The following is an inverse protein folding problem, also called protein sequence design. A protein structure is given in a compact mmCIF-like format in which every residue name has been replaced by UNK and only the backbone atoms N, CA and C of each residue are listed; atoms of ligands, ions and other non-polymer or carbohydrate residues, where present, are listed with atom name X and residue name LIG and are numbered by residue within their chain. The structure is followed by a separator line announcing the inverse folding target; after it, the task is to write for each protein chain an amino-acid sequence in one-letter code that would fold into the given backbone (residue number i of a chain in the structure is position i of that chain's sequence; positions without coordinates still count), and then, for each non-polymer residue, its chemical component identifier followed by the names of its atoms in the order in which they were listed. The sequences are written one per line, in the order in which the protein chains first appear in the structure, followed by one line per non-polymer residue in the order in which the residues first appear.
data_IF_856006209788
#
_entry.id   IF_856006209788
#
_cell.length_a   1.000
_cell.length_b   1.000
_cell.length_c   1.000
_cell.angle_alpha   90.00
_cell.angle_beta   90.00
_cell.angle_gamma   90.00
#
_symmetry.space_group_name_H-M   'P 1'
#
loop_
_entity.id
_entity.type
_entity.pdbx_description
1 polymer ?
#
# COMPACT_ATOMS: atom_id res chain seq x y z
N UNK A 1 -15.64 -17.70 -53.54
CA UNK A 1 -16.37 -15.82 -53.49
C UNK A 1 -16.94 -15.31 -54.81
N UNK A 2 -17.73 -14.89 -55.02
CA UNK A 2 -18.50 -14.51 -56.88
C UNK A 2 -17.11 -13.08 -56.33
N UNK A 3 -16.97 -12.76 -57.79
CA UNK A 3 -16.48 -11.50 -57.98
C UNK A 3 -17.01 -10.35 -57.71
N UNK A 4 -18.34 -10.50 -57.97
CA UNK A 4 -19.07 -9.01 -57.75
C UNK A 4 -19.64 -8.95 -56.41
N UNK A 5 -19.86 -9.85 -55.92
CA UNK A 5 -19.89 -9.78 -54.17
C UNK A 5 -18.56 -9.56 -53.21
N UNK A 6 -17.69 -9.53 -53.85
CA UNK A 6 -16.13 -9.13 -53.34
C UNK A 6 -16.01 -7.62 -53.98
N UNK A 7 -16.26 -7.72 -54.94
CA UNK A 7 -16.35 -5.89 -55.68
C UNK A 7 -17.55 -4.86 -54.75
N UNK A 8 -18.65 -5.37 -54.46
CA UNK A 8 -19.85 -4.84 -53.63
C UNK A 8 -19.28 -4.27 -52.41
N UNK A 9 -18.73 -5.43 -51.31
CA UNK A 9 -18.42 -5.71 -50.16
C UNK A 9 -17.05 -4.52 -50.00
N UNK A 10 -15.61 -4.55 -50.91
CA UNK A 10 -14.93 -3.70 -50.76
C UNK A 10 -15.04 -2.47 -51.10
N UNK A 11 -16.40 -2.01 -52.02
CA UNK A 11 -16.98 -0.97 -52.21
C UNK A 11 -17.64 -0.09 -51.44
N UNK A 12 -18.12 -1.13 -49.89
CA UNK A 12 -19.04 -0.51 -48.83
C UNK A 12 -17.82 -0.83 -48.08
N UNK A 13 -16.86 -1.03 -47.67
CA UNK A 13 -15.81 -1.74 -46.48
C UNK A 13 -15.81 -2.13 -45.69
N UNK A 14 -16.61 -3.51 -46.27
CA UNK A 14 -17.09 -4.52 -45.46
C UNK A 14 -15.73 -5.98 -45.57
N UNK A 15 -15.67 -5.93 -44.35
CA UNK A 15 -14.63 -7.49 -44.59
C UNK A 15 -15.16 -8.67 -44.86
N UNK A 16 -14.60 -9.00 -46.16
CA UNK A 16 -15.06 -10.76 -46.41
C UNK A 16 -14.28 -11.54 -45.76
N UNK A 17 -14.24 -12.85 -44.42
CA UNK A 17 -13.62 -13.48 -44.06
C UNK A 17 -14.19 -15.10 -45.21
N UNK A 18 -13.02 -15.98 -45.30
CA UNK A 18 -13.72 -17.42 -46.42
C UNK A 18 -13.05 -18.03 -45.44
N UNK A 19 -13.47 -19.00 -45.10
CA UNK A 19 -13.16 -20.32 -44.05
C UNK A 19 -13.98 -21.43 -44.21
N UNK A 20 -12.65 -22.38 -44.04
CA UNK A 20 -13.20 -23.99 -44.77
C UNK A 20 -13.81 -24.74 -43.19
N UNK A 21 -14.61 -24.06 -42.50
CA UNK A 21 -15.53 -24.83 -41.61
C UNK A 21 -17.10 -24.09 -41.83
N UNK A 22 -17.73 -24.65 -40.86
CA UNK A 22 -19.31 -24.23 -40.54
C UNK A 22 -19.54 -22.95 -40.65
N UNK A 23 -20.86 -22.69 -40.82
CA UNK A 23 -20.73 -21.12 -40.02
C UNK A 23 -20.95 -21.04 -38.62
N UNK A 24 -21.38 -21.73 -37.65
CA UNK A 24 -21.43 -21.79 -36.12
C UNK A 24 -20.00 -21.87 -35.73
N UNK A 25 -19.34 -22.74 -36.42
CA UNK A 25 -17.78 -22.59 -35.64
C UNK A 25 -17.39 -21.61 -36.49
N UNK A 26 -17.42 -20.92 -37.36
CA UNK A 26 -16.69 -19.59 -37.97
C UNK A 26 -16.95 -18.61 -36.95
N UNK A 27 -18.13 -18.32 -36.31
CA UNK A 27 -19.13 -17.36 -35.66
C UNK A 27 -18.44 -17.24 -34.44
N UNK A 28 -18.57 -18.44 -33.96
CA UNK A 28 -17.68 -19.14 -32.48
C UNK A 28 -16.01 -18.81 -32.73
N UNK A 29 -15.20 -18.94 -33.49
CA UNK A 29 -13.76 -18.44 -33.57
C UNK A 29 -13.63 -16.96 -33.50
N UNK A 30 -14.77 -16.34 -34.02
CA UNK A 30 -14.66 -14.83 -34.58
C UNK A 30 -15.00 -14.04 -33.25
N UNK A 31 -16.09 -14.85 -32.54
CA UNK A 31 -16.27 -14.03 -31.11
C UNK A 31 -15.30 -14.40 -30.25
N UNK A 32 -13.70 -15.28 -30.16
CA UNK A 32 -13.22 -15.83 -29.32
C UNK A 32 -11.76 -14.67 -29.85
N UNK A 33 -11.97 -14.36 -30.98
CA UNK A 33 -10.64 -13.07 -31.41
C UNK A 33 -10.66 -12.01 -30.86
N UNK A 34 -11.97 -11.55 -30.26
CA UNK A 34 -11.75 -10.12 -29.31
C UNK A 34 -10.41 -10.08 -28.42
N UNK A 35 -9.88 -8.71 -28.54
CA UNK A 35 -8.55 -8.60 -27.82
C UNK A 35 -8.89 -7.85 -26.51
N UNK A 36 -7.68 -8.11 -25.70
CA UNK A 36 -7.75 -7.40 -24.38
C UNK A 36 -8.29 -5.55 -24.44
N UNK A 37 -7.62 -5.32 -25.40
CA UNK A 37 -7.95 -4.28 -26.46
C UNK A 37 -9.15 -3.53 -26.33
N UNK A 38 -9.93 -4.45 -27.07
CA UNK A 38 -11.49 -4.21 -27.38
C UNK A 38 -12.39 -3.73 -25.47
N UNK A 39 -12.06 -4.74 -24.57
CA UNK A 39 -12.76 -4.95 -23.09
C UNK A 39 -12.16 -4.20 -22.44
N UNK A 40 -11.21 -3.29 -22.47
CA UNK A 40 -10.46 -2.58 -21.02
C UNK A 40 -10.93 -1.54 -20.91
N UNK A 41 -10.99 -1.25 -19.65
CA UNK A 41 -11.53 0.15 -19.28
C UNK A 41 -10.80 0.87 -19.32
N UNK A 42 -10.91 2.23 -20.09
CA UNK A 42 -9.86 3.33 -20.59
C UNK A 42 -10.09 4.37 -19.79
N UNK A 43 -11.54 5.08 -19.76
CA UNK A 43 -11.95 6.26 -19.11
C UNK A 43 -12.64 5.83 -17.79
N UNK A 44 -12.20 7.15 -16.45
CA UNK A 44 -12.50 7.06 -15.56
C UNK A 44 -12.06 5.93 -14.39
N UNK A 45 -10.69 5.94 -14.73
CA UNK A 45 -10.16 4.85 -14.50
C UNK A 45 -9.62 5.70 -12.92
N UNK A 46 -9.93 4.88 -11.29
CA UNK A 46 -9.20 5.24 -10.44
C UNK A 46 -8.20 4.87 -9.72
N UNK A 47 -7.16 5.41 -10.03
CA UNK A 47 -6.24 5.30 -9.40
C UNK A 47 -5.36 5.65 -8.04
N UNK A 48 -4.80 4.90 -7.79
CA UNK A 48 -4.23 5.41 -6.43
C UNK A 48 -2.75 5.33 -6.06
N UNK A 49 -2.47 6.74 -5.25
CA UNK A 49 -0.85 6.63 -5.48
C UNK A 49 -0.37 6.12 -4.20
N UNK A 50 0.63 6.14 -4.16
CA UNK A 50 1.72 4.96 -3.36
C UNK A 50 1.34 5.75 -1.42
N UNK A 51 1.74 7.02 -1.93
CA UNK A 51 1.54 7.78 -0.37
C UNK A 51 0.12 8.76 -0.47
N UNK A 52 -1.14 8.16 -0.83
CA UNK A 52 -2.40 8.08 -0.57
C UNK A 52 -2.96 7.52 0.64
N UNK A 53 -3.52 8.37 1.68
CA UNK A 53 -3.99 7.95 3.28
C UNK A 53 -5.03 6.61 2.74
N UNK A 54 -5.23 5.60 3.60
CA UNK A 54 -5.75 4.73 3.38
C UNK A 54 -7.29 5.31 3.70
N UNK A 55 -6.97 6.36 4.89
CA UNK A 55 -8.95 6.78 4.97
C UNK A 55 -9.63 7.48 3.70
N UNK A 56 -8.69 8.07 2.83
CA UNK A 56 -9.10 8.55 1.72
C UNK A 56 -9.63 7.66 0.68
N UNK A 57 -8.37 6.64 0.70
CA UNK A 57 -8.53 5.52 -0.39
C UNK A 57 -9.90 4.67 -0.26
N UNK A 58 -10.36 4.45 1.30
CA UNK A 58 -11.43 4.15 1.85
C UNK A 58 -13.06 4.87 1.14
N UNK A 59 -12.75 5.66 1.64
CA UNK A 59 -14.20 6.50 0.59
C UNK A 59 -14.47 6.31 -0.67
N UNK A 60 -12.99 6.74 -1.38
CA UNK A 60 -13.28 6.18 -2.61
C UNK A 60 -13.51 5.02 -3.47
N UNK A 61 -12.98 3.73 -2.42
CA UNK A 61 -13.79 2.77 -2.95
C UNK A 61 -15.18 2.72 -2.32
N UNK A 62 -15.43 3.36 -1.40
CA UNK A 62 -16.53 3.23 -0.87
C UNK A 62 -18.04 3.77 -1.85
N UNK A 63 -17.41 4.76 -2.55
CA UNK A 63 -17.93 5.90 -3.77
C UNK A 63 -18.14 4.81 -5.01
N UNK A 64 -17.27 3.75 -5.19
CA UNK A 64 -16.79 3.26 -6.49
C UNK A 64 -17.18 1.39 -5.94
N UNK A 65 -17.53 1.06 -7.57
CA UNK A 65 -18.05 -0.41 -7.06
C UNK A 65 -16.79 -1.07 -7.88
N UNK A 66 -15.84 -0.68 -8.66
CA UNK A 66 -14.36 -1.52 -8.77
C UNK A 66 -14.20 -2.98 -7.46
N UNK A 67 -13.26 -4.06 -8.05
CA UNK A 67 -12.80 -4.78 -7.49
C UNK A 67 -11.44 -4.79 -6.83
N UNK A 68 -11.08 -4.08 -7.79
CA UNK A 68 -9.56 -3.76 -7.25
C UNK A 68 -8.95 -2.86 -8.51
N UNK A 69 -8.08 -1.70 -7.00
CA UNK A 69 -8.04 -0.45 -7.94
C UNK A 69 -6.23 -0.59 -8.04
N UNK A 70 -5.30 -0.14 -9.12
CA UNK A 70 -4.19 0.60 -9.72
C UNK A 70 -3.55 0.83 -8.37
N UNK A 71 -2.50 0.78 -7.98
CA UNK A 71 -1.36 1.68 -7.13
C UNK A 71 -0.38 1.86 -8.00
N UNK A 72 0.12 3.43 -8.26
CA UNK A 72 1.23 3.81 -9.66
C UNK A 72 2.33 4.73 -7.78
N UNK A 73 3.13 4.89 -8.66
CA UNK A 73 4.25 5.68 -7.93
C UNK A 73 4.20 7.52 -8.62
N UNK A 74 4.60 8.27 -8.38
CA UNK A 74 4.81 9.72 -8.60
C UNK A 74 5.17 9.86 -10.16
N UNK A 75 5.43 8.97 -10.83
CA UNK A 75 6.30 8.82 -12.33
C UNK A 75 5.11 8.08 -12.85
N UNK A 76 3.38 7.71 -12.72
CA UNK A 76 2.62 6.95 -12.63
C UNK A 76 2.84 5.40 -13.28
N UNK A 77 4.43 5.29 -12.86
CA UNK A 77 4.07 3.36 -12.97
C UNK A 77 3.77 2.68 -12.33
N UNK A 78 3.09 1.81 -12.11
CA UNK A 78 2.26 0.75 -11.94
C UNK A 78 3.29 -0.40 -10.72
N UNK A 79 2.97 0.22 -9.61
CA UNK A 79 3.34 -0.60 -8.29
C UNK A 79 2.47 -2.46 -8.24
N UNK A 80 1.28 -1.84 -8.13
CA UNK A 80 0.26 -3.28 -7.52
C UNK A 80 -1.14 -2.61 -7.87
N UNK A 81 -1.70 -3.74 -7.55
CA UNK A 81 -3.38 -3.40 -6.96
C UNK A 81 -3.54 -3.86 -5.17
N UNK A 82 -4.45 -2.38 -5.41
CA UNK A 82 -5.22 -2.63 -4.02
C UNK A 82 -6.72 -3.32 -3.95
N UNK A 83 -7.36 -3.45 -2.90
CA UNK A 83 -8.61 -3.89 -2.98
C UNK A 83 -9.43 -3.62 -1.88
N UNK A 84 -10.82 -3.86 -1.65
CA UNK A 84 -11.59 -3.72 -0.26
C UNK A 84 -10.90 -4.83 0.79
N UNK A 85 -10.77 -6.15 0.14
CA UNK A 85 -9.38 -6.84 1.47
C UNK A 85 -8.67 -6.72 1.80
N UNK A 86 -7.81 -5.54 1.32
CA UNK A 86 -6.81 -5.45 1.88
C UNK A 86 -6.65 -4.02 3.06
N UNK A 87 -8.06 -3.35 3.12
CA UNK A 87 -8.18 -2.25 4.14
C UNK A 87 -8.47 -3.03 4.97
N UNK A 88 -9.28 -4.33 5.30
CA UNK A 88 -9.53 -5.14 6.68
C UNK A 88 -8.53 -5.05 7.21
N UNK A 89 -7.31 -5.67 6.83
CA UNK A 89 -6.14 -5.58 7.83
C UNK A 89 -5.36 -4.80 7.27
N UNK A 90 -5.14 -3.82 7.57
CA UNK A 90 -3.83 -2.92 7.31
C UNK A 90 -2.50 -3.29 7.99
N UNK A 91 -1.34 -3.49 7.21
CA UNK A 91 -0.51 -3.67 7.97
C UNK A 91 -0.14 -2.69 8.87
N UNK A 92 0.01 -2.89 10.69
CA UNK A 92 0.20 -1.43 10.82
C UNK A 92 1.43 -1.34 11.09
N UNK A 93 2.04 -0.01 11.60
CA UNK A 93 3.51 0.62 11.57
C UNK A 93 3.91 0.00 13.02
N UNK A 94 5.35 -0.36 12.92
CA UNK A 94 6.27 -0.47 14.09
C UNK A 94 6.76 0.62 14.67
N UNK A 95 6.39 0.97 15.90
CA UNK A 95 7.04 1.90 16.58
C UNK A 95 7.43 1.60 17.86
N UNK A 96 8.77 2.33 18.17
CA UNK A 96 8.95 2.37 19.57
C UNK A 96 8.96 3.97 20.61
N UNK A 97 8.66 3.55 21.51
CA UNK A 97 8.11 4.88 22.33
C UNK A 97 9.27 5.18 22.99
N UNK A 98 9.18 6.63 22.94
CA UNK A 98 10.33 7.02 24.01
C UNK A 98 10.72 8.23 24.47
N UNK A 99 10.72 8.27 25.80
CA UNK A 99 10.60 9.20 26.43
C UNK A 99 9.03 9.28 26.89
N UNK A 100 8.21 8.65 26.94
CA UNK A 100 6.74 8.35 27.49
C UNK A 100 6.53 6.73 27.14
N UNK A 101 5.26 6.25 27.73
CA UNK A 101 4.67 4.73 28.41
C UNK A 101 3.24 5.44 28.36
N UNK A 102 2.69 6.12 27.96
CA UNK A 102 0.75 6.56 28.10
C UNK A 102 0.86 6.69 26.56
N UNK A 103 -0.73 6.39 26.08
CA UNK A 103 -0.78 6.76 24.70
C UNK A 103 -1.62 8.16 24.93
N UNK A 104 -1.91 8.76 26.00
CA UNK A 104 -2.58 10.02 26.24
C UNK A 104 -1.58 11.28 25.64
N UNK A 105 -0.01 11.17 25.95
CA UNK A 105 0.96 11.48 25.09
C UNK A 105 1.64 10.97 24.06
N UNK A 106 1.59 10.48 23.18
CA UNK A 106 1.51 10.32 21.91
C UNK A 106 0.96 10.79 20.86
N UNK A 107 1.24 10.72 19.67
CA UNK A 107 1.04 10.99 18.74
C UNK A 107 -0.51 10.46 18.67
N UNK A 108 -1.13 11.37 18.09
CA UNK A 108 -2.73 11.00 17.32
C UNK A 108 -2.45 9.90 16.36
N UNK A 109 -3.74 8.70 16.68
CA UNK A 109 -3.72 7.62 16.13
C UNK A 109 -2.12 6.52 16.05
N UNK A 110 -1.96 6.47 17.06
CA UNK A 110 -0.55 5.97 17.80
C UNK A 110 -1.01 4.24 18.65
N UNK A 111 -2.90 4.05 18.73
CA UNK A 111 -3.66 3.51 19.21
C UNK A 111 -3.51 2.41 17.63
N UNK A 112 -3.31 2.76 16.05
CA UNK A 112 -3.73 1.68 14.83
C UNK A 112 -2.00 1.56 14.74
N UNK A 113 -1.04 1.48 15.59
CA UNK A 113 0.60 1.49 15.23
C UNK A 113 0.59 -0.11 16.26
N UNK A 114 1.41 -0.99 15.67
CA UNK A 114 2.27 -1.53 16.69
C UNK A 114 3.57 -1.25 17.33
N UNK A 115 3.29 -1.28 18.49
CA UNK A 115 4.26 -0.94 19.60
C UNK A 115 5.40 -2.20 20.08
N UNK A 116 6.55 -2.16 19.53
CA UNK A 116 7.20 -2.77 19.52
C UNK A 116 8.29 -3.02 20.78
N UNK A 117 8.42 -1.81 21.16
CA UNK A 117 9.67 -1.38 22.48
C UNK A 117 9.03 -0.22 23.11
N UNK A 118 9.81 0.06 24.45
CA UNK A 118 9.07 1.34 25.32
C UNK A 118 10.49 1.61 25.86
N UNK A 119 11.33 2.79 25.93
CA UNK A 119 12.33 3.50 26.46
C UNK A 119 12.18 4.36 26.88
N UNK A 120 11.76 4.54 28.21
CA UNK A 120 11.21 5.60 29.15
C UNK A 120 12.21 5.46 30.73
N UNK A 121 11.87 6.46 31.61
CA UNK A 121 12.19 6.69 33.26
C UNK A 121 11.65 7.32 33.47
N UNK A 122 10.19 7.38 33.34
CA UNK A 122 8.87 8.13 34.02
C UNK A 122 8.15 6.73 34.74
N UNK A 123 7.51 7.02 36.14
CA UNK A 123 6.30 6.15 36.14
C UNK A 123 5.79 5.11 34.86
N UNK A 124 5.88 3.78 34.63
CA UNK A 124 4.98 2.92 34.43
C UNK A 124 3.28 3.34 33.85
N UNK A 125 3.16 3.76 33.12
CA UNK A 125 1.61 4.12 32.76
C UNK A 125 1.32 2.64 31.89
N UNK A 126 -0.25 2.72 31.50
CA UNK A 126 -1.41 2.26 31.43
C UNK A 126 -1.25 1.52 29.91
N UNK A 127 -0.39 1.24 29.54
CA UNK A 127 -0.28 0.66 27.95
C UNK A 127 -0.17 -0.87 27.83
N UNK A 128 -1.50 -1.22 27.27
CA UNK A 128 -1.52 -2.45 26.91
C UNK A 128 -1.23 -2.81 25.23
N UNK A 129 -0.39 -4.00 25.28
CA UNK A 129 0.22 -4.34 23.95
C UNK A 129 -0.27 -5.79 23.69
N UNK A 130 -1.03 -5.98 22.04
CA UNK A 130 -1.23 -7.37 21.91
C UNK A 130 -0.15 -8.42 21.68
N UNK A 131 1.44 -8.04 21.91
CA UNK A 131 2.14 -8.93 21.97
C UNK A 131 3.36 -8.91 23.17
N UNK A 132 4.11 -9.49 23.48
CA UNK A 132 4.96 -9.27 24.09
C UNK A 132 6.06 -8.31 23.52
N UNK A 133 6.44 -7.23 24.12
CA UNK A 133 7.31 -6.29 23.61
C UNK A 133 8.64 -6.04 24.79
N UNK A 134 9.60 -5.46 24.50
CA UNK A 134 10.71 -5.14 25.11
C UNK A 134 10.40 -3.56 25.74
N UNK A 135 10.60 -3.87 27.22
CA UNK A 135 10.40 -2.54 28.24
C UNK A 135 11.83 -1.88 28.57
N UNK A 136 11.76 -1.17 28.67
CA UNK A 136 13.52 -0.54 29.41
C UNK A 136 12.95 0.47 30.18
N UNK A 137 12.37 0.66 30.93
CA UNK A 137 12.38 2.01 32.20
C UNK A 137 13.45 1.94 33.19
N UNK A 138 14.04 3.09 33.28
CA UNK A 138 15.20 3.00 34.78
C UNK A 138 14.96 4.18 34.75
N UNK A 139 15.04 4.57 36.29
CA UNK A 139 15.02 5.91 37.17
C UNK A 139 15.83 6.71 37.49
N UNK A 140 16.33 6.99 36.05
CA UNK A 140 17.46 8.71 35.93
C UNK A 140 16.46 9.58 35.56
N UNK A 141 17.96 10.93 35.02
CA UNK A 141 17.11 12.04 35.25
C UNK A 141 16.61 12.43 33.58
N UNK A 142 16.85 11.27 32.47
CA UNK A 142 16.56 11.59 31.23
C UNK A 142 16.75 10.46 30.32
N UNK A 143 15.88 10.56 29.43
CA UNK A 143 15.60 8.97 28.76
C UNK A 143 17.48 9.48 27.71
N UNK A 144 17.71 10.09 27.41
CA UNK A 144 19.18 10.40 27.18
C UNK A 144 20.61 9.26 27.70
N UNK A 145 20.54 9.15 29.01
CA UNK A 145 21.41 8.32 30.04
C UNK A 145 21.29 7.36 29.54
N UNK A 146 19.90 6.72 29.24
CA UNK A 146 19.01 5.27 28.87
C UNK A 146 19.85 4.86 27.23
N UNK A 147 19.35 5.58 26.27
CA UNK A 147 19.98 5.63 24.88
C UNK A 147 21.62 5.29 24.73
N UNK A 148 22.10 6.43 26.06
CA UNK A 148 23.46 5.96 25.97
C UNK A 148 23.92 4.86 26.39
N UNK A 149 23.55 3.79 27.55
CA UNK A 149 23.61 2.80 27.87
C UNK A 149 23.46 1.96 26.92
N UNK A 150 22.49 2.71 26.05
CA UNK A 150 22.07 1.08 24.74
C UNK A 150 23.13 0.74 23.99
N UNK A 151 23.49 2.40 23.62
CA UNK A 151 25.10 2.41 22.93
C UNK A 151 26.01 1.46 23.18
N UNK A 152 26.02 1.30 24.42
CA UNK A 152 27.12 0.96 25.11
C UNK A 152 27.09 -0.82 25.15
N UNK A 153 25.89 -1.28 25.27
CA UNK A 153 25.24 -2.40 25.88
C UNK A 153 25.59 -3.06 24.26
N UNK A 154 25.37 -2.48 23.25
CA UNK A 154 25.42 -2.97 22.24
C UNK A 154 26.88 -3.02 21.52
N UNK A 155 27.97 -2.55 21.96
CA UNK A 155 29.15 -1.90 21.53
C UNK A 155 29.15 -0.97 20.02
N UNK A 156 28.17 -0.09 20.41
CA UNK A 156 28.31 0.65 18.77
C UNK A 156 28.71 2.16 19.28
N UNK A 157 29.80 3.04 18.64
CA UNK A 157 30.24 4.12 18.83
C UNK A 157 29.27 5.33 18.75
N UNK A 158 28.71 5.96 19.90
CA UNK A 158 28.53 7.41 19.33
C UNK A 158 28.80 8.27 19.15
N UNK A 159 28.32 8.60 17.40
CA UNK A 159 28.54 9.83 17.05
C UNK A 159 28.64 11.13 17.36
N UNK A 160 30.02 11.45 17.10
CA UNK A 160 30.35 13.66 18.11
C UNK A 160 28.66 13.93 17.96
N UNK A 161 28.20 14.10 16.83
CA UNK A 161 26.65 14.94 16.98
C UNK A 161 25.19 14.36 17.81
N UNK A 162 25.54 13.49 17.76
CA UNK A 162 24.86 12.50 18.72
C UNK A 162 24.80 12.55 20.20
N UNK A 163 26.13 12.32 20.47
CA UNK A 163 26.88 12.51 21.70
C UNK A 163 26.20 14.01 22.41
N UNK A 164 26.61 14.79 21.30
CA UNK A 164 26.15 16.53 21.80
C UNK A 164 24.68 16.41 21.99
N UNK A 165 23.83 16.26 21.57
CA UNK A 165 22.61 15.71 20.96
C UNK A 165 22.40 15.22 23.12
N UNK A 166 22.83 14.07 23.35
CA UNK A 166 22.42 13.36 24.59
C UNK A 166 23.00 13.97 26.08
N UNK A 167 23.92 14.90 25.86
CA UNK A 167 24.91 15.59 26.25
C UNK A 167 24.04 17.42 26.69
N UNK A 168 23.32 17.37 25.98
CA UNK A 168 22.59 18.73 26.29
C UNK A 168 21.09 18.73 26.37
N UNK A 169 20.69 16.80 27.32
CA UNK A 169 19.26 17.12 27.72
C UNK A 169 18.96 16.48 29.10
#
# INVERSE_FOLDING_TARGET
LNEELTALAKANGVTVISVDVDTYTASNLINQCAEIEDIITRENLVLFNENDYVDDVKETMLSTNFRAYPVVDDNSKFLGLVSRRHLLNPTKKNVVLVDHNEFAQSADGIEQANIVEIVDHHKIGGISTDLPISVRVSPVGCCSTIIYNLYKENNVEVPKHIAGLLLSA
#
